data_IF_549808577736
#
_entry.id   IF_549808577736
#
_cell.length_a   1.000
_cell.length_b   1.000
_cell.length_c   1.000
_cell.angle_alpha   90.00
_cell.angle_beta   90.00
_cell.angle_gamma   90.00
#
_symmetry.space_group_name_H-M   'P 1'
#
loop_
_entity.id
_entity.type
_entity.pdbx_description
1 polymer ?
#
# COMPACT_ATOMS: atom_id res chain seq x y z
N UNK A 1 -6.87 22.74 -8.23
CA UNK A 1 -7.66 21.43 -9.09
C UNK A 1 -8.66 21.67 -8.98
N UNK A 2 -9.20 21.76 -10.38
CA UNK A 2 -10.14 22.04 -10.59
C UNK A 2 -10.74 20.51 -11.62
N UNK A 3 -11.31 19.88 -10.67
CA UNK A 3 -11.94 18.56 -10.06
C UNK A 3 -12.53 18.37 -11.64
N UNK A 4 -12.38 16.72 -12.13
CA UNK A 4 -12.96 16.52 -13.63
C UNK A 4 -13.66 16.11 -12.84
N UNK A 5 -15.01 16.21 -13.90
CA UNK A 5 -16.32 16.18 -13.89
C UNK A 5 -16.50 14.38 -14.23
N UNK A 6 -15.52 13.80 -14.63
CA UNK A 6 -15.38 12.41 -14.80
C UNK A 6 -15.81 11.63 -13.64
N UNK A 7 -16.26 10.60 -13.38
CA UNK A 7 -17.05 9.65 -12.32
C UNK A 7 -16.12 9.06 -11.84
N UNK A 8 -15.07 8.90 -12.36
CA UNK A 8 -13.70 8.48 -11.83
C UNK A 8 -12.10 8.87 -11.62
N UNK A 9 -11.27 9.38 -10.89
CA UNK A 9 -10.21 9.81 -11.06
C UNK A 9 -9.30 8.72 -11.30
N UNK A 10 -9.45 7.50 -11.74
CA UNK A 10 -8.39 6.12 -11.80
C UNK A 10 -9.23 5.11 -11.86
N UNK A 11 -8.98 3.92 -12.85
CA UNK A 11 -9.15 2.73 -12.43
C UNK A 11 -8.10 1.35 -12.57
N UNK A 12 -8.32 0.90 -11.96
CA UNK A 12 -7.24 -0.31 -11.43
C UNK A 12 -7.94 -1.88 -11.66
N UNK A 13 -7.27 -2.64 -12.36
CA UNK A 13 -8.04 -4.10 -12.93
C UNK A 13 -7.21 -5.20 -12.42
N UNK A 14 -7.66 -5.79 -11.36
CA UNK A 14 -6.78 -7.29 -11.18
C UNK A 14 -7.21 -8.11 -12.34
N UNK A 15 -5.70 -9.07 -12.40
CA UNK A 15 -5.90 -10.31 -13.28
C UNK A 15 -6.50 -11.59 -12.50
N UNK A 16 -7.45 -12.29 -13.00
CA UNK A 16 -7.82 -13.44 -12.39
C UNK A 16 -7.03 -14.79 -12.63
N UNK A 17 -5.69 -14.10 -13.78
CA UNK A 17 -4.48 -15.74 -13.21
C UNK A 17 -4.07 -15.75 -12.45
N UNK A 18 -3.57 -14.58 -11.55
CA UNK A 18 -2.97 -15.08 -10.36
C UNK A 18 -3.78 -15.12 -9.23
N UNK A 19 -3.53 -16.38 -8.92
CA UNK A 19 -3.58 -16.85 -7.16
C UNK A 19 -3.31 -15.33 -6.18
N UNK A 20 -3.86 -14.90 -5.61
CA UNK A 20 -4.49 -14.39 -4.61
C UNK A 20 -4.42 -14.71 -3.44
N UNK A 21 -3.89 -14.35 -2.08
CA UNK A 21 -4.22 -14.07 -0.71
C UNK A 21 -5.10 -12.52 -0.18
N UNK A 22 -6.15 -13.40 -0.09
CA UNK A 22 -6.55 -11.61 0.78
C UNK A 22 -7.17 -11.94 2.14
N UNK A 23 -6.26 -13.11 2.89
CA UNK A 23 -6.14 -12.69 4.33
C UNK A 23 -4.52 -12.59 5.33
N UNK A 24 -4.23 -11.31 4.85
CA UNK A 24 -2.31 -10.95 5.48
C UNK A 24 -2.54 -10.88 6.71
N UNK A 25 -3.06 -11.65 7.89
CA UNK A 25 -3.00 -11.49 9.10
C UNK A 25 -1.91 -12.73 9.57
N UNK A 26 -1.95 -13.76 9.15
CA UNK A 26 -1.50 -14.86 8.89
C UNK A 26 -0.45 -15.15 8.60
N UNK A 27 0.09 -14.04 7.47
CA UNK A 27 0.91 -13.67 6.22
C UNK A 27 0.39 -14.46 4.63
N UNK A 28 1.31 -14.69 4.36
CA UNK A 28 1.19 -14.51 2.61
C UNK A 28 1.23 -16.14 2.43
N UNK A 29 0.23 -16.60 2.01
CA UNK A 29 0.06 -18.27 1.49
C UNK A 29 1.40 -18.42 0.68
N UNK A 30 1.83 -19.03 0.66
CA UNK A 30 2.97 -20.07 -0.06
C UNK A 30 2.72 -20.20 -1.62
N UNK A 31 3.02 -19.67 -2.49
CA UNK A 31 2.54 -19.37 -4.38
C UNK A 31 1.55 -18.36 -4.36
N UNK A 32 1.19 -18.16 -3.83
CA UNK A 32 0.07 -16.59 -3.40
C UNK A 32 0.53 -15.19 -3.37
N UNK A 33 0.13 -14.30 -4.31
CA UNK A 33 0.40 -13.04 -4.06
C UNK A 33 -0.19 -12.10 -3.15
N UNK A 34 -0.09 -11.37 -2.35
CA UNK A 34 -0.89 -10.58 -1.27
C UNK A 34 -1.61 -9.30 -2.46
N UNK A 35 -2.86 -9.62 -2.13
CA UNK A 35 -3.82 -8.91 -2.92
C UNK A 35 -3.72 -7.36 -2.09
N UNK A 36 -3.76 -6.94 -1.08
CA UNK A 36 -3.83 -5.93 0.02
C UNK A 36 -2.74 -5.21 -0.44
N UNK A 37 -1.32 -6.14 -0.85
CA UNK A 37 0.15 -5.17 -1.07
C UNK A 37 0.04 -4.56 -2.16
N UNK A 38 -0.62 -5.85 -3.68
CA UNK A 38 -0.73 -5.73 -4.84
C UNK A 38 -1.68 -4.04 -5.16
N UNK A 39 -2.78 -4.01 -4.15
CA UNK A 39 -3.80 -3.02 -4.41
C UNK A 39 -3.26 -1.77 -3.97
N UNK A 40 -2.43 -1.57 -2.75
CA UNK A 40 -1.83 -0.53 -1.84
C UNK A 40 -0.94 0.24 -3.56
N UNK A 41 -0.37 -0.98 -3.65
CA UNK A 41 0.77 -0.61 -4.58
C UNK A 41 0.05 0.47 -6.13
N UNK A 42 -0.61 -0.10 -6.30
CA UNK A 42 -1.53 0.24 -7.70
C UNK A 42 -2.44 1.61 -7.42
N UNK A 43 -2.81 1.91 -5.92
CA UNK A 43 -3.62 2.67 -5.27
C UNK A 43 -2.39 3.77 -5.50
N UNK A 44 -1.47 3.78 -5.01
CA UNK A 44 -0.26 4.39 -5.25
C UNK A 44 -0.15 5.13 -6.66
N UNK A 45 0.01 4.62 -7.43
CA UNK A 45 0.68 4.94 -9.15
C UNK A 45 -0.66 5.79 -9.15
N UNK A 46 -2.48 5.37 -8.97
CA UNK A 46 -3.44 6.03 -8.84
C UNK A 46 -3.24 7.52 -7.92
N UNK A 47 -2.94 7.77 -7.41
CA UNK A 47 -2.67 8.79 -6.31
C UNK A 47 -1.44 9.96 -7.17
N UNK A 48 -0.95 9.50 -8.22
CA UNK A 48 0.49 10.01 -8.84
C UNK A 48 1.75 10.04 -8.29
N UNK A 49 2.21 8.61 -7.81
CA UNK A 49 3.31 8.11 -7.17
C UNK A 49 3.43 7.70 -8.90
N UNK A 50 4.29 8.29 -10.07
CA UNK A 50 4.29 8.11 -11.45
C UNK A 50 5.57 9.21 -11.45
N UNK A 51 6.35 8.89 -12.55
CA UNK A 51 7.24 9.39 -13.41
C UNK A 51 7.78 9.67 -14.73
N UNK A 52 7.67 11.03 -15.23
CA UNK A 52 7.53 11.27 -16.68
C UNK A 52 8.40 10.60 -17.49
N UNK A 53 9.78 9.65 -16.58
CA UNK A 53 11.16 9.55 -17.14
C UNK A 53 10.11 8.26 -17.60
N UNK A 54 9.21 7.59 -17.59
CA UNK A 54 8.69 6.52 -18.18
C UNK A 54 8.42 6.61 -19.85
N UNK A 55 8.20 8.06 -19.90
CA UNK A 55 7.53 8.35 -21.09
C UNK A 55 8.42 8.56 -21.80
N UNK A 56 9.87 9.06 -21.79
CA UNK A 56 10.90 9.63 -22.07
C UNK A 56 11.62 8.28 -22.23
N UNK A 57 11.80 7.24 -21.57
CA UNK A 57 12.53 6.09 -21.65
C UNK A 57 11.96 5.15 -22.50
N UNK A 58 10.25 5.52 -23.29
CA UNK A 58 9.60 4.68 -24.12
C UNK A 58 9.58 5.70 -25.89
N UNK A 59 9.60 6.90 -25.41
CA UNK A 59 9.78 7.84 -26.33
C UNK A 59 11.05 8.34 -27.19
N UNK A 60 12.28 8.26 -26.13
CA UNK A 60 13.44 8.42 -26.81
C UNK A 60 14.47 7.68 -27.71
N UNK A 61 14.68 8.42 -28.98
CA UNK A 61 15.51 8.04 -29.91
C UNK A 61 17.12 7.26 -29.28
N UNK A 62 17.63 6.26 -29.73
CA UNK A 62 17.70 5.61 -31.20
C UNK A 62 16.04 4.67 -31.07
N UNK A 63 15.30 4.07 -30.05
CA UNK A 63 14.81 2.87 -29.78
C UNK A 63 13.52 2.61 -30.55
N UNK A 64 12.47 3.75 -30.02
CA UNK A 64 10.79 3.25 -29.71
C UNK A 64 10.24 4.84 -30.04
N UNK A 65 10.56 5.55 -29.75
CA UNK A 65 9.83 7.07 -29.53
C UNK A 65 9.79 7.73 -31.31
N UNK A 66 8.54 8.10 -31.82
CA UNK A 66 9.01 9.09 -33.05
C UNK A 66 8.78 10.73 -32.42
N UNK A 67 9.01 10.65 -31.45
CA UNK A 67 9.45 11.90 -30.85
C UNK A 67 10.93 12.74 -30.32
N UNK A 68 11.60 13.19 -30.20
CA UNK A 68 12.98 13.61 -29.97
C UNK A 68 12.63 13.74 -28.74
N UNK A 69 13.48 14.04 -27.76
CA UNK A 69 13.52 14.60 -26.37
C UNK A 69 12.99 15.67 -26.15
N UNK A 70 13.47 16.65 -27.08
CA UNK A 70 12.72 18.13 -26.64
C UNK A 70 11.49 18.47 -26.78
N UNK A 71 10.67 17.27 -27.04
CA UNK A 71 9.61 17.06 -27.47
C UNK A 71 8.58 16.82 -26.34
N UNK A 72 9.42 15.84 -24.91
CA UNK A 72 9.13 15.63 -24.00
C UNK A 72 8.66 16.47 -22.66
N UNK A 73 7.81 17.50 -22.22
CA UNK A 73 7.51 17.83 -21.24
C UNK A 73 6.65 17.92 -19.99
N UNK A 74 6.55 16.94 -19.65
CA UNK A 74 5.58 15.88 -18.83
C UNK A 74 6.96 15.48 -17.69
N UNK A 75 6.80 16.05 -16.51
CA UNK A 75 7.24 16.17 -15.45
C UNK A 75 6.59 15.84 -14.40
N UNK A 76 6.11 14.62 -13.95
CA UNK A 76 5.49 14.60 -12.32
C UNK A 76 6.11 15.01 -11.24
N UNK A 77 4.95 15.43 -10.01
CA UNK A 77 5.77 15.87 -8.64
C UNK A 77 6.46 15.15 -8.18
N UNK A 78 6.14 13.58 -8.83
CA UNK A 78 7.67 12.87 -7.89
C UNK A 78 9.16 13.02 -8.72
N UNK A 79 9.25 13.50 -9.84
CA UNK A 79 10.14 14.06 -10.83
C UNK A 79 11.10 14.42 -9.78
N UNK A 80 10.41 15.60 -9.28
CA UNK A 80 11.36 16.87 -8.05
C UNK A 80 12.30 16.29 -7.18
N UNK A 81 11.89 14.98 -7.12
CA UNK A 81 12.36 14.02 -5.67
C UNK A 81 13.84 13.20 -5.93
N UNK A 82 14.30 12.95 -7.57
CA UNK A 82 15.13 12.26 -7.86
C UNK A 82 16.26 12.97 -8.26
N UNK A 83 17.77 12.94 -8.36
CA UNK A 83 18.29 13.36 -8.42
C UNK A 83 19.98 12.73 -8.50
N UNK A 84 20.98 12.40 -9.03
CA UNK A 84 22.17 12.07 -9.39
C UNK A 84 23.30 12.89 -9.20
N UNK A 85 24.55 12.29 -8.75
CA UNK A 85 25.69 13.28 -8.70
C UNK A 85 25.81 13.70 -9.95
N UNK A 86 25.64 13.15 -11.34
CA UNK A 86 25.61 14.11 -12.52
C UNK A 86 24.40 15.27 -12.51
N UNK A 87 23.31 15.10 -12.02
CA UNK A 87 22.55 16.10 -12.38
C UNK A 87 22.90 17.47 -11.03
N UNK A 88 23.30 16.90 -10.12
CA UNK A 88 24.00 18.40 -8.96
C UNK A 88 25.40 18.52 -9.56
N UNK A 89 26.40 17.89 -10.18
CA UNK A 89 27.49 18.66 -10.85
C UNK A 89 27.00 19.63 -12.07
N UNK A 90 25.83 19.35 -12.83
CA UNK A 90 25.43 20.12 -14.03
C UNK A 90 24.65 21.00 -13.66
N UNK A 91 24.55 21.31 -12.09
CA UNK A 91 23.25 22.20 -11.70
C UNK A 91 22.01 22.05 -12.07
N UNK A 92 22.09 21.06 -12.39
CA UNK A 92 20.49 20.94 -12.94
C UNK A 92 19.24 20.45 -11.43
N UNK A 93 17.76 20.89 -11.58
CA UNK A 93 16.68 20.89 -10.41
C UNK A 93 16.29 19.78 -10.15
N UNK A 94 17.20 18.82 -11.25
CA UNK A 94 16.44 17.16 -10.80
C UNK A 94 17.40 16.18 -11.72
N UNK A 95 17.40 14.81 -11.87
CA UNK A 95 17.92 14.03 -12.45
C UNK A 95 16.59 13.26 -13.63
N UNK A 96 16.11 14.03 -15.00
CA UNK A 96 15.22 13.61 -15.77
C UNK A 96 15.86 12.98 -16.90
N UNK A 97 16.28 11.43 -16.51
CA UNK A 97 17.08 10.76 -17.37
C UNK A 97 16.68 9.51 -17.62
N UNK A 98 16.54 8.83 -18.34
CA UNK A 98 16.03 7.35 -18.57
C UNK A 98 17.53 6.59 -18.70
N UNK A 99 18.67 6.12 -17.95
CA UNK A 99 19.73 5.58 -17.99
C UNK A 99 20.00 4.96 -16.86
N UNK A 100 21.42 4.02 -16.83
CA UNK A 100 21.88 3.46 -15.61
C UNK A 100 22.19 3.98 -14.36
N UNK A 101 22.61 5.09 -14.63
CA UNK A 101 22.92 6.07 -13.72
C UNK A 101 22.33 5.82 -12.31
N UNK A 102 22.87 5.85 -11.31
CA UNK A 102 22.24 5.83 -9.55
C UNK A 102 21.56 7.33 -9.53
N UNK A 103 19.55 7.06 -8.91
CA UNK A 103 19.38 8.10 -8.80
C UNK A 103 19.03 7.92 -7.32
N UNK A 104 19.77 8.91 -6.28
CA UNK A 104 18.62 9.20 -5.12
C UNK A 104 17.97 9.87 -4.72
N UNK A 105 17.00 9.62 -3.87
CA UNK A 105 15.74 10.14 -3.27
C UNK A 105 16.24 11.68 -1.89
N UNK A 106 15.61 13.02 -2.40
CA UNK A 106 15.80 14.09 -1.94
C UNK A 106 14.59 14.83 -1.56
N UNK A 107 14.24 15.49 -0.62
CA UNK A 107 13.27 16.01 -0.96
C UNK A 107 13.42 18.00 -0.53
N UNK A 108 15.01 18.53 -0.97
CA UNK A 108 15.64 19.48 -0.55
C UNK A 108 16.36 19.83 -1.62
N UNK A 109 15.76 19.94 -2.86
CA UNK A 109 16.91 19.81 -4.43
C UNK A 109 18.42 19.54 -4.29
N UNK A 110 17.97 17.96 -4.03
CA UNK A 110 19.57 17.28 -3.87
C UNK A 110 20.24 17.29 -2.99
N UNK A 111 20.12 18.40 -1.95
CA UNK A 111 21.18 18.74 -0.80
C UNK A 111 20.87 17.65 0.55
N UNK A 112 20.16 17.15 0.66
CA UNK A 112 20.26 15.65 1.54
C UNK A 112 19.74 14.63 1.01
N UNK A 113 20.59 13.99 1.37
CA UNK A 113 20.52 12.13 0.55
C UNK A 113 19.84 11.49 1.48
N UNK A 114 18.16 11.34 1.57
CA UNK A 114 17.67 10.42 2.30
C UNK A 114 17.84 9.32 2.10
N UNK A 115 18.02 8.28 0.61
CA UNK A 115 18.29 7.24 0.14
C UNK A 115 18.94 7.25 -0.86
N UNK A 116 20.05 6.68 -0.90
CA UNK A 116 21.26 6.55 -2.16
C UNK A 116 20.41 5.19 -2.97
N UNK A 117 20.13 5.66 -4.02
CA UNK A 117 20.05 4.20 -5.43
C UNK A 117 18.81 3.98 -5.47
N UNK A 118 17.92 5.10 -5.09
CA UNK A 118 16.65 4.90 -4.22
C UNK A 118 15.60 4.42 -5.36
N UNK A 119 15.92 4.76 -6.88
CA UNK A 119 15.00 4.88 -7.99
C UNK A 119 15.46 3.78 -9.05
N UNK A 120 13.94 3.41 -9.56
CA UNK A 120 14.03 2.65 -10.55
C UNK A 120 14.33 3.76 -11.90
N UNK A 121 14.98 3.67 -13.59
CA UNK A 121 15.54 4.43 -14.07
C UNK A 121 15.09 4.02 -15.58
N UNK A 122 14.29 3.46 -16.09
CA UNK A 122 13.76 3.01 -17.02
C UNK A 122 14.28 1.27 -17.36
N UNK A 123 13.00 1.38 -18.44
CA UNK A 123 12.72 -0.29 -18.85
C UNK A 123 13.48 -0.66 -19.95
N UNK A 124 13.75 0.47 -20.56
CA UNK A 124 14.21 0.12 -22.10
C UNK A 124 15.99 1.01 -21.61
N UNK A 125 16.10 2.09 -21.23
CA UNK A 125 17.47 2.48 -21.25
C UNK A 125 18.18 2.61 -19.88
N UNK A 126 17.24 2.01 -18.56
CA UNK A 126 17.26 2.04 -17.21
C UNK A 126 17.85 0.62 -16.67
N UNK A 127 17.40 0.53 -15.34
CA UNK A 127 17.58 -0.78 -14.71
C UNK A 127 16.80 -2.01 -15.28
N UNK A 128 15.31 -2.27 -15.98
CA UNK A 128 14.93 -2.60 -16.55
C UNK A 128 13.35 -2.68 -16.02
N UNK A 129 13.51 -1.43 -14.96
CA UNK A 129 11.98 -1.24 -14.63
C UNK A 129 11.81 0.23 -14.55
N UNK A 130 10.19 0.47 -14.58
CA UNK A 130 9.76 1.47 -14.82
C UNK A 130 9.81 2.44 -13.59
N UNK A 131 10.61 4.01 -14.24
CA UNK A 131 10.70 4.61 -13.33
C UNK A 131 9.74 5.27 -12.23
N UNK A 132 8.53 4.93 -12.12
CA UNK A 132 7.99 5.16 -11.25
C UNK A 132 7.55 4.52 -10.11
N UNK A 133 8.72 4.08 -9.72
CA UNK A 133 8.85 2.68 -8.78
C UNK A 133 9.97 2.71 -7.96
N UNK A 134 10.33 2.30 -6.87
CA UNK A 134 11.64 2.37 -6.20
C UNK A 134 12.52 1.16 -7.05
N UNK A 135 13.68 1.43 -6.56
CA UNK A 135 14.78 0.55 -6.73
C UNK A 135 14.30 -1.15 -6.75
N UNK A 136 14.60 -1.88 -7.34
CA UNK A 136 13.78 -3.65 -7.44
C UNK A 136 14.82 -4.47 -6.55
N UNK A 137 14.40 -4.94 -6.30
CA UNK A 137 14.87 -5.97 -4.79
C UNK A 137 15.93 -5.38 -3.50
N UNK A 138 15.42 -3.94 -3.18
CA UNK A 138 15.82 -3.20 -2.46
C UNK A 138 14.83 -3.29 -0.52
N UNK A 139 13.82 -3.99 -0.62
CA UNK A 139 13.29 -3.56 0.17
C UNK A 139 12.67 -2.04 0.69
N UNK A 140 12.52 -1.17 -0.16
CA UNK A 140 12.36 0.10 -0.10
C UNK A 140 10.90 0.70 0.75
N UNK A 141 9.89 -0.19 -0.09
CA UNK A 141 7.97 -0.16 0.48
C UNK A 141 7.85 -0.31 -0.16
N UNK A 142 6.04 0.04 -0.37
CA UNK A 142 5.16 -0.79 -0.92
C UNK A 142 5.53 -0.24 -2.75
N UNK A 143 6.36 0.54 -3.01
CA UNK A 143 6.21 1.19 -4.30
C UNK A 143 7.67 0.65 -5.17
N UNK A 144 7.80 -0.57 -4.95
CA UNK A 144 9.04 -1.57 -5.51
C UNK A 144 8.18 -2.15 -6.55
N UNK A 145 8.69 -2.27 -8.04
CA UNK A 145 8.27 -2.65 -8.98
C UNK A 145 8.02 -4.20 -9.31
N UNK A 146 8.26 -5.36 -8.41
CA UNK A 146 8.05 -6.56 -8.22
C UNK A 146 7.47 -7.10 -7.36
N UNK A 147 6.48 -8.03 -7.24
CA UNK A 147 6.45 -8.98 -6.10
C UNK A 147 6.09 -10.29 -6.05
N UNK A 148 6.90 -10.66 -5.14
CA UNK A 148 7.31 -12.17 -5.82
C UNK A 148 6.45 -13.26 -4.83
N UNK A 149 5.91 -14.37 -5.06
CA UNK A 149 4.86 -15.01 -4.64
C UNK A 149 5.07 -15.53 -2.30
N UNK A 150 4.42 -15.06 -1.70
CA UNK A 150 4.37 -15.59 0.02
C UNK A 150 5.13 -13.58 -0.06
N UNK A 151 5.46 -13.05 -0.21
CA UNK A 151 6.28 -11.59 -0.47
C UNK A 151 4.77 -10.55 0.22
N UNK A 152 4.80 -10.41 1.45
CA UNK A 152 3.96 -9.46 2.25
C UNK A 152 4.03 -8.24 1.72
N UNK A 153 3.70 -7.03 0.98
CA UNK A 153 3.78 -5.60 0.71
C UNK A 153 3.72 -4.92 2.00
N UNK A 154 4.80 -3.94 2.44
CA UNK A 154 4.62 -3.20 3.21
C UNK A 154 4.92 -1.45 3.17
N UNK A 155 3.84 -0.76 3.26
CA UNK A 155 3.92 0.29 3.30
C UNK A 155 5.05 0.85 4.45
N UNK A 156 6.03 1.54 3.46
CA UNK A 156 7.34 1.98 4.18
C UNK A 156 7.16 3.57 4.51
N UNK A 157 7.88 4.05 5.47
CA UNK A 157 8.33 6.00 5.68
C UNK A 157 8.68 6.61 4.79
N UNK A 158 9.05 5.67 3.69
CA UNK A 158 9.94 6.38 2.25
C UNK A 158 8.63 6.75 1.48
N UNK A 159 8.10 6.32 1.38
CA UNK A 159 6.57 5.39 0.45
C UNK A 159 5.61 6.72 1.15
N UNK A 160 5.24 6.84 1.73
CA UNK A 160 4.63 7.79 3.18
C UNK A 160 5.14 9.32 2.53
N UNK A 161 6.82 9.48 2.71
CA UNK A 161 7.55 10.88 2.18
C UNK A 161 7.69 11.38 1.00
N UNK A 162 7.50 9.86 -0.01
CA UNK A 162 7.81 10.57 -1.20
C UNK A 162 5.88 10.89 -1.87
N UNK A 163 4.74 10.25 -1.29
CA UNK A 163 3.33 10.43 -0.82
C UNK A 163 3.39 12.12 -0.74
N UNK A 164 3.41 12.77 0.42
CA UNK A 164 3.85 14.04 1.15
C UNK A 164 4.42 14.58 -0.09
N UNK A 165 5.74 14.19 -0.39
CA UNK A 165 6.05 15.59 -1.38
C UNK A 165 5.22 16.06 -2.54
N UNK A 166 3.99 14.53 -3.29
CA UNK A 166 3.74 15.08 -4.01
C UNK A 166 2.31 15.78 -3.76
N UNK A 167 2.27 15.91 -2.25
CA UNK A 167 1.03 17.06 -1.96
C UNK A 167 -0.15 16.27 -1.03
N UNK A 168 0.26 14.83 -0.95
CA UNK A 168 -0.80 14.01 0.47
C UNK A 168 -0.21 14.32 1.56
N UNK A 169 -1.11 15.34 2.36
CA UNK A 169 -0.53 15.40 3.95
C UNK A 169 -0.66 14.51 4.78
N UNK A 170 -0.23 13.71 5.28
CA UNK A 170 0.58 12.90 6.25
C UNK A 170 -0.95 12.95 7.57
N UNK A 171 -1.98 11.98 7.27
CA UNK A 171 -2.69 12.03 8.75
C UNK A 171 -1.50 11.53 9.89
N UNK A 172 -1.81 12.48 11.06
CA UNK A 172 -1.96 11.92 11.87
C UNK A 172 -3.15 11.38 12.42
N UNK A 173 -2.20 9.71 12.72
CA UNK A 173 -2.99 8.19 13.33
C UNK A 173 -3.33 8.98 14.67
N UNK A 174 -4.60 9.91 14.68
CA UNK A 174 -6.00 9.89 16.26
C UNK A 174 -5.82 8.14 15.93
N UNK A 175 -5.71 7.39 16.86
CA UNK A 175 -6.26 5.64 17.28
C UNK A 175 -7.66 5.85 16.78
N UNK A 176 -8.09 5.28 15.82
CA UNK A 176 -9.34 5.36 14.86
C UNK A 176 -9.74 4.30 16.07
N UNK A 177 -11.31 5.00 17.26
CA UNK A 177 -12.02 4.57 18.28
C UNK A 177 -11.84 3.17 17.32
N UNK A 178 -12.10 1.91 18.28
CA UNK A 178 -12.34 0.50 17.60
C UNK A 178 -13.84 0.37 17.38
N UNK A 179 -14.00 -0.29 16.46
CA UNK A 179 -15.48 0.08 15.96
C UNK A 179 -16.52 -0.82 16.80
N UNK A 180 -17.56 -0.33 17.78
CA UNK A 180 -18.26 -0.74 18.98
C UNK A 180 -18.52 -1.75 18.51
N UNK A 181 -18.50 -2.60 17.31
CA UNK A 181 -18.22 -4.20 17.86
C UNK A 181 -17.04 -4.83 18.53
N UNK A 182 -16.60 -4.33 19.24
CA UNK A 182 -15.97 -4.92 20.71
C UNK A 182 -16.79 -4.91 22.02
N UNK A 183 -17.39 -3.63 21.92
CA UNK A 183 -17.91 -3.43 23.18
C UNK A 183 -19.67 -4.24 22.62
N UNK A 184 -20.11 -4.36 21.87
CA UNK A 184 -21.16 -5.18 21.28
C UNK A 184 -21.55 -6.59 21.73
N UNK A 185 -19.72 -7.26 21.51
CA UNK A 185 -19.19 -8.48 21.97
C UNK A 185 -18.88 -8.49 23.19
N UNK A 186 -18.81 -7.71 24.23
CA UNK A 186 -18.55 -7.52 25.38
C UNK A 186 -20.01 -7.73 26.06
N UNK A 187 -20.94 -7.09 25.56
CA UNK A 187 -22.20 -6.92 26.55
C UNK A 187 -23.04 -8.12 25.88
N UNK A 188 -22.98 -8.42 24.55
CA UNK A 188 -23.29 -10.24 24.25
C UNK A 188 -23.24 -11.04 24.97
N UNK A 189 -21.79 -11.00 25.32
CA UNK A 189 -21.14 -12.25 26.26
C UNK A 189 -21.34 -11.99 27.50
N UNK A 190 -21.88 -10.67 28.45
CA UNK A 190 -22.68 -10.57 29.37
C UNK A 190 -23.74 -11.24 29.68
N UNK A 191 -24.90 -10.74 28.58
CA UNK A 191 -25.73 -11.03 28.33
C UNK A 191 -26.09 -12.50 28.58
N UNK A 192 -25.65 -13.15 27.65
CA UNK A 192 -25.53 -14.68 27.80
C UNK A 192 -25.44 -14.97 28.93
N UNK A 193 -24.18 -14.76 29.70
CA UNK A 193 -23.84 -15.06 31.15
C UNK A 193 -24.81 -14.99 32.21
N UNK A 194 -25.97 -13.97 32.37
CA UNK A 194 -26.92 -13.95 33.35
C UNK A 194 -28.44 -14.96 32.42
N UNK A 195 -28.78 -14.81 31.25
CA UNK A 195 -29.32 -15.37 31.26
C UNK A 195 -29.09 -17.37 31.52
N UNK A 196 -27.68 -17.90 31.56
CA UNK A 196 -27.00 -18.61 31.61
C UNK A 196 -27.29 -19.29 33.45
N UNK A 197 -26.96 -17.95 34.17
CA UNK A 197 -27.21 -18.29 35.52
C UNK A 197 -28.60 -17.98 35.94
N UNK A 198 -29.39 -17.31 35.12
CA UNK A 198 -31.00 -17.18 35.70
C UNK A 198 -31.42 -18.59 35.39
N UNK A 199 -31.03 -19.39 34.25
CA UNK A 199 -31.57 -20.74 33.85
C UNK A 199 -31.36 -22.06 35.15
N UNK A 200 -29.50 -21.93 35.85
CA UNK A 200 -29.25 -22.63 36.86
C UNK A 200 -29.83 -22.41 38.18
N UNK A 201 -30.56 -21.15 38.48
CA UNK A 201 -30.96 -21.09 39.90
C UNK A 201 -32.17 -21.44 39.51
N UNK A 202 -33.34 -21.66 38.05
CA UNK A 202 -34.38 -21.82 38.24
C UNK A 202 -34.53 -23.50 38.46
N UNK A 203 -33.56 -24.03 37.95
CA UNK A 203 -33.66 -25.45 37.71
C UNK A 203 -33.14 -26.04 39.24
N UNK A 204 -33.03 -25.10 40.08
CA UNK A 204 -32.64 -25.92 41.51
C UNK A 204 -33.80 -25.53 42.63
N UNK A 205 -34.90 -24.89 42.30
CA UNK A 205 -36.15 -24.72 43.05
C UNK A 205 -37.14 -25.99 43.01
N UNK A 206 -36.46 -26.82 42.85
CA UNK A 206 -37.79 -27.87 42.88
C UNK A 206 -37.41 -29.18 43.47
N UNK A 207 -37.33 -28.89 44.97
CA UNK A 207 -37.82 -30.23 45.51
C UNK A 207 -38.74 -30.92 46.05
N UNK A 208 -38.88 -32.63 45.42
CA UNK A 208 -39.85 -33.29 45.37
C UNK A 208 -40.44 -33.14 46.62
N UNK A 209 -41.86 -33.12 46.92
CA UNK A 209 -42.67 -33.68 47.77
C UNK A 209 -43.32 -34.76 47.55
N UNK A 210 -42.00 -35.73 48.51
CA UNK A 210 -42.69 -37.06 48.91
C UNK A 210 -43.65 -36.79 49.41
N UNK A 211 -45.33 -37.60 49.08
CA UNK A 211 -46.25 -37.57 49.97
C UNK A 211 -46.12 -38.96 50.29
N UNK A 212 -45.91 -39.54 52.09
CA UNK A 212 -46.03 -40.38 52.73
C UNK A 212 -47.73 -40.73 52.51
N UNK A 213 -48.07 -41.63 52.34
CA UNK A 213 -49.24 -42.85 52.55
C UNK A 213 -49.16 -44.22 52.99
N UNK A 214 -48.71 -44.56 53.88
CA UNK A 214 -49.75 -45.30 55.16
C UNK A 214 -50.49 -46.52 54.07
N UNK A 215 -51.04 -47.67 54.29
CA UNK A 215 -51.11 -48.13 55.29
C UNK A 215 -52.42 -49.82 55.02
N UNK A 216 -51.61 -50.72 55.85
CA UNK A 216 -52.70 -51.93 55.80
C UNK A 216 -53.15 -52.75 54.35
N UNK A 217 -52.90 -54.27 55.49
CA UNK A 217 -53.39 -55.11 55.38
C UNK A 217 -52.75 -56.17 55.19
#
# INVERSE_FOLDING_TARGET
>A
LTGSTSLADASITFSSAFSFDFDRSNGITSGTFDFVGVAIHEIGHALGFVSGVDILDINSPPVNGPFPDNLFTYVSPLDFTRFSTASQTAGADLDWTADNRSKYFSLDGGTTILLNDAWSTGRNFGNGQQASHWKDNRGIGIMDPTFAPGELGVVSNLDLRALDAIGFNLASVTAVPEPASVGLLALGSLSLGLIHRKKRRAGRRNPSASGTGEENA
#
